data_IF_717060692304
#
_entry.id   IF_717060692304
#
_cell.length_a   1.000
_cell.length_b   1.000
_cell.length_c   1.000
_cell.angle_alpha   90.00
_cell.angle_beta   90.00
_cell.angle_gamma   90.00
#
_symmetry.space_group_name_H-M   'P 1'
#
loop_
_entity.id
_entity.type
_entity.pdbx_description
1 polymer ?
#
# COMPACT_ATOMS: atom_id res chain seq x y z
N UNK A 1 8.14 -2.91 -4.40
CA UNK A 1 7.93 -2.15 -3.62
C UNK A 1 6.47 -1.77 -3.16
N UNK A 2 5.37 -2.48 -4.34
CA UNK A 2 4.02 -2.85 -4.45
C UNK A 2 3.52 -3.77 -3.69
N UNK A 3 4.92 -4.93 -4.03
CA UNK A 3 4.88 -6.34 -3.47
C UNK A 3 4.73 -6.40 -1.63
N UNK A 4 6.09 -6.19 -1.24
CA UNK A 4 6.44 -5.62 -0.02
C UNK A 4 5.02 -4.66 0.56
N UNK A 5 4.27 -4.03 0.03
CA UNK A 5 2.74 -3.17 0.39
C UNK A 5 1.43 -4.46 0.79
N UNK A 6 1.52 -5.14 -0.41
CA UNK A 6 0.95 -6.40 -0.52
C UNK A 6 0.75 -7.22 0.86
N UNK A 7 1.95 -7.98 0.94
CA UNK A 7 2.67 -8.65 1.70
C UNK A 7 2.41 -8.16 3.35
N UNK A 8 2.42 -6.66 3.44
CA UNK A 8 1.77 -6.38 4.69
C UNK A 8 0.69 -6.49 5.16
N UNK A 9 -0.16 -5.58 3.82
CA UNK A 9 -1.93 -5.95 4.05
C UNK A 9 -1.95 -7.23 4.74
N UNK A 10 -1.27 -8.61 3.79
CA UNK A 10 -2.13 -9.84 4.19
C UNK A 10 -1.74 -9.95 5.41
N UNK A 11 -0.45 -9.77 6.41
CA UNK A 11 -0.18 -9.91 7.71
C UNK A 11 -1.00 -9.38 8.55
N UNK A 12 -1.67 -7.89 7.90
CA UNK A 12 -2.26 -7.00 8.90
C UNK A 12 -3.51 -7.20 8.88
N UNK A 13 -4.47 -7.37 7.88
CA UNK A 13 -5.48 -7.82 7.55
C UNK A 13 -5.77 -9.34 7.00
N UNK A 14 -4.94 -10.28 6.97
CA UNK A 14 -5.40 -11.57 6.79
C UNK A 14 -6.14 -11.63 5.52
N UNK A 15 -5.95 -11.64 4.46
CA UNK A 15 -6.43 -11.59 3.24
C UNK A 15 -5.47 -11.55 2.04
N UNK A 16 -5.63 -12.19 0.90
CA UNK A 16 -4.65 -12.54 -0.06
C UNK A 16 -4.79 -11.19 -0.98
N UNK A 17 -3.91 -10.49 -0.60
CA UNK A 17 -3.64 -9.18 -1.01
C UNK A 17 -2.48 -9.12 -1.88
N UNK A 18 -1.44 -10.19 -1.92
CA UNK A 18 -0.72 -10.17 -3.11
C UNK A 18 -1.24 -10.66 -4.64
N UNK A 19 -2.16 -11.61 -4.53
CA UNK A 19 -3.20 -12.44 -5.64
C UNK A 19 -4.43 -11.36 -5.71
N UNK A 20 -4.53 -10.08 -4.98
CA UNK A 20 -5.56 -9.21 -5.67
C UNK A 20 -4.88 -8.46 -6.41
N UNK A 21 -6.19 -7.65 -7.49
CA UNK A 21 -5.67 -6.41 -8.10
C UNK A 21 -5.99 -5.40 -7.14
N UNK A 22 -5.58 -4.28 -7.98
CA UNK A 22 -5.57 -2.88 -7.19
C UNK A 22 -7.24 -2.44 -6.76
N UNK A 23 -7.91 -3.14 -7.54
CA UNK A 23 -9.08 -2.62 -7.65
C UNK A 23 -9.71 -3.40 -6.12
N UNK A 24 -9.82 -4.95 -6.18
CA UNK A 24 -9.82 -5.29 -5.02
C UNK A 24 -9.55 -5.01 -3.93
N UNK A 25 -8.50 -4.44 -3.71
CA UNK A 25 -7.94 -3.87 -2.60
C UNK A 25 -8.32 -2.91 -2.25
N UNK A 26 -8.86 -1.75 -2.91
CA UNK A 26 -9.72 -0.71 -2.60
C UNK A 26 -10.86 -1.21 -1.66
N UNK A 27 -11.44 -2.07 -2.52
CA UNK A 27 -12.95 -2.50 -1.69
C UNK A 27 -12.33 -3.57 -0.79
N UNK A 28 -11.72 -4.42 -0.66
CA UNK A 28 -11.38 -4.75 0.84
C UNK A 28 -11.15 -3.55 1.84
N UNK A 29 -9.84 -2.73 1.99
CA UNK A 29 -9.55 -2.23 2.41
C UNK A 29 -10.55 -0.97 2.83
N UNK A 30 -11.50 -0.89 2.39
CA UNK A 30 -12.68 0.18 3.08
C UNK A 30 -13.40 -0.61 3.78
N UNK A 31 -13.34 -1.90 4.27
CA UNK A 31 -14.15 -2.77 4.95
C UNK A 31 -13.59 -2.64 6.53
N UNK A 32 -12.14 -2.22 6.50
CA UNK A 32 -11.33 -1.89 7.90
C UNK A 32 -11.48 -0.88 8.32
N UNK A 33 -10.41 -0.66 9.66
CA UNK A 33 -10.00 0.70 10.08
C UNK A 33 -9.17 1.28 10.14
N UNK A 34 -8.76 1.93 8.86
CA UNK A 34 -8.01 2.73 7.99
C UNK A 34 -8.53 4.02 7.33
N UNK A 35 -7.21 4.68 7.81
CA UNK A 35 -7.97 6.00 7.24
C UNK A 35 -7.73 6.59 6.15
N UNK A 36 -9.00 7.45 5.40
CA UNK A 36 -8.97 7.81 3.95
C UNK A 36 -7.82 8.16 3.83
N UNK A 37 -6.72 9.08 4.25
CA UNK A 37 -5.58 9.46 3.69
C UNK A 37 -4.46 7.90 3.35
N UNK A 38 -4.60 7.22 4.83
CA UNK A 38 -3.94 5.84 3.91
C UNK A 38 -3.83 4.75 2.67
N UNK A 39 -5.33 4.46 2.95
CA UNK A 39 -6.18 4.72 1.86
C UNK A 39 -5.74 5.20 0.27
N UNK A 40 -5.66 6.19 0.30
CA UNK A 40 -5.41 7.17 -0.93
C UNK A 40 -3.64 7.27 -1.58
N UNK A 41 -3.54 6.79 -0.34
CA UNK A 41 -1.47 7.18 -0.40
C UNK A 41 -1.34 5.35 -0.73
N UNK A 42 -1.85 4.17 -0.46
CA UNK A 42 -1.75 2.80 -1.11
C UNK A 42 -2.07 2.63 -2.48
N UNK A 43 -3.51 3.25 -2.82
CA UNK A 43 -4.14 3.00 -4.25
C UNK A 43 -2.63 4.12 -5.12
N UNK A 44 -2.06 5.46 -4.82
CA UNK A 44 -1.27 5.87 -5.47
C UNK A 44 -0.30 4.95 -5.84
N UNK A 45 0.45 4.35 -4.96
CA UNK A 45 1.55 3.66 -5.30
C UNK A 45 1.10 2.57 -6.31
N UNK A 46 0.62 1.64 -5.97
CA UNK A 46 -0.41 0.67 -6.80
C UNK A 46 -0.69 0.86 -8.03
N UNK A 47 -1.54 1.76 -8.52
CA UNK A 47 -1.69 2.33 -9.67
C UNK A 47 -0.59 3.05 -10.41
N UNK A 48 -0.05 3.89 -9.94
CA UNK A 48 1.51 3.94 -9.78
C UNK A 48 2.49 2.91 -10.79
N UNK A 49 2.64 1.96 -9.42
CA UNK A 49 3.64 0.77 -10.50
C UNK A 49 2.48 -0.57 -11.43
N UNK A 50 1.28 -0.04 -11.30
CA UNK A 50 0.18 -0.92 -12.47
C UNK A 50 1.27 -0.06 -13.77
N UNK A 51 1.07 0.98 -13.93
CA UNK A 51 1.70 2.20 -15.26
C UNK A 51 3.04 1.53 -15.31
N UNK A 52 4.01 1.72 -14.56
CA UNK A 52 5.01 1.74 -14.89
C UNK A 52 5.35 -0.32 -15.54
N UNK A 53 4.33 -0.85 -15.00
CA UNK A 53 4.81 -2.31 -15.92
C UNK A 53 3.82 -2.41 -17.05
N UNK A 54 3.16 -1.73 -17.23
CA UNK A 54 2.66 -1.44 -18.94
C UNK A 54 3.29 -0.50 -19.64
N UNK A 55 3.71 0.33 -19.14
CA UNK A 55 4.43 1.08 -19.51
C UNK A 55 6.03 0.97 -20.24
N UNK A 56 6.16 -0.02 -19.74
CA UNK A 56 7.65 -0.23 -19.79
C UNK A 56 9.04 0.97 -19.91
N UNK A 57 8.45 1.91 -18.75
CA UNK A 57 8.95 3.00 -18.58
C UNK A 57 9.77 2.90 -17.48
N UNK A 58 11.01 2.74 -16.91
CA UNK A 58 11.28 3.14 -15.71
C UNK A 58 11.11 4.66 -14.75
N UNK A 59 10.58 4.44 -13.41
CA UNK A 59 10.19 5.21 -13.13
C UNK A 59 11.20 6.26 -12.62
N UNK A 60 10.93 7.54 -12.54
CA UNK A 60 11.67 8.44 -12.35
C UNK A 60 12.32 8.68 -10.80
N UNK A 61 13.61 8.58 -10.65
CA UNK A 61 13.74 8.35 -9.37
C UNK A 61 13.19 8.56 -8.02
N UNK A 62 12.73 9.99 -8.59
CA UNK A 62 12.11 11.38 -7.42
C UNK A 62 10.43 10.56 -7.24
N UNK A 63 9.95 9.93 -8.41
CA UNK A 63 8.91 9.22 -8.10
C UNK A 63 8.65 8.08 -7.34
N UNK A 64 9.95 7.21 -7.54
CA UNK A 64 10.52 5.82 -6.49
C UNK A 64 10.50 6.49 -5.38
N UNK A 65 10.98 7.12 -4.83
CA UNK A 65 11.54 8.04 -3.54
C UNK A 65 10.37 8.49 -3.10
N UNK A 66 9.00 9.24 -3.75
CA UNK A 66 7.90 9.61 -3.28
C UNK A 66 6.90 8.49 -2.59
N UNK A 67 7.02 7.67 -4.00
CA UNK A 67 6.47 5.78 -3.29
C UNK A 67 6.83 5.31 -2.13
N UNK A 68 8.17 5.50 -2.07
CA UNK A 68 8.58 4.87 -0.82
C UNK A 68 8.22 5.69 0.85
N UNK A 69 8.78 7.10 0.41
CA UNK A 69 7.70 7.93 1.60
C UNK A 69 6.52 7.48 1.97
N UNK A 70 5.95 7.39 0.96
CA UNK A 70 4.24 7.35 0.45
C UNK A 70 3.85 5.81 1.53
N UNK A 71 4.94 5.14 1.13
CA UNK A 71 4.79 3.44 1.83
C UNK A 71 5.24 3.22 3.33
N UNK A 72 5.91 4.02 3.91
CA UNK A 72 6.62 4.33 4.99
C UNK A 72 5.47 5.05 6.04
N UNK A 73 5.05 5.99 5.18
CA UNK A 73 3.89 6.46 6.36
C UNK A 73 2.70 6.13 6.19
N UNK A 74 2.09 5.27 5.14
CA UNK A 74 1.40 4.11 5.24
C UNK A 74 1.32 3.14 6.62
N UNK A 75 2.39 2.36 6.46
CA UNK A 75 3.18 1.43 7.71
C UNK A 75 2.83 2.19 8.67
N UNK A 76 3.55 3.40 8.75
CA UNK A 76 3.51 3.96 10.43
C UNK A 76 2.07 4.23 10.69
N UNK A 77 0.98 4.91 9.95
CA UNK A 77 0.09 5.68 10.10
C UNK A 77 -1.47 4.34 10.46
N UNK A 78 -0.65 2.44 9.86
CA UNK A 78 -1.56 1.72 9.66
C UNK A 78 -1.15 0.31 10.90
N UNK A 79 0.10 0.80 11.52
CA UNK A 79 0.61 0.02 12.45
C UNK A 79 -0.37 -0.35 13.54
N UNK A 80 -0.47 -0.89 14.42
CA UNK A 80 -1.19 -1.11 15.88
C UNK A 80 -0.29 -0.10 16.15
N UNK A 81 -0.92 0.77 17.27
CA UNK A 81 -0.16 1.70 18.24
C UNK A 81 0.63 0.32 19.25
N UNK A 82 1.84 0.23 19.54
CA UNK A 82 2.43 -0.52 20.45
C UNK A 82 2.58 0.08 21.89
N UNK A 83 1.27 0.75 22.06
CA UNK A 83 0.36 0.97 23.46
C UNK A 83 -0.38 0.70 23.98
N UNK A 84 0.73 -0.74 24.20
CA UNK A 84 -0.06 -2.04 25.19
C UNK A 84 0.70 -3.78 24.85
N UNK A 85 1.92 -2.99 24.78
CA UNK A 85 2.47 -4.36 25.23
C UNK A 85 3.25 -3.74 26.60
N UNK A 86 3.68 -3.98 27.96
CA UNK A 86 4.13 -3.45 28.80
C UNK A 86 5.30 -2.59 29.32
#
# INVERSE_FOLDING_TARGET
LTDILRQYLEYRFNWNALESTTEEIEENISGYDVTVSSKEILLSILKSADFVKFAKKLPLPNENMKAMENAIAFIDSTKPSEASAQ
#
